data_IF_561954483440
#
_entry.id   IF_561954483440
#
_cell.length_a   1.000
_cell.length_b   1.000
_cell.length_c   1.000
_cell.angle_alpha   90.00
_cell.angle_beta   90.00
_cell.angle_gamma   90.00
#
_symmetry.space_group_name_H-M   'P 1'
#
loop_
_entity.id
_entity.type
_entity.pdbx_description
1 polymer ?
#
# COMPACT_ATOMS: atom_id res chain seq x y z
N UNK A 1 -1.97 -46.79 63.59
CA UNK A 1 -1.07 -46.48 62.25
C UNK A 1 -0.71 -44.95 62.04
N UNK A 2 0.49 -44.45 62.79
CA UNK A 2 1.00 -43.33 62.46
C UNK A 2 2.00 -43.07 61.19
N UNK A 3 1.83 -41.91 60.90
CA UNK A 3 3.30 -41.22 60.02
C UNK A 3 4.58 -41.39 59.80
N UNK A 4 5.65 -41.82 59.04
CA UNK A 4 6.37 -41.19 58.61
C UNK A 4 6.64 -40.64 58.07
N UNK A 5 7.35 -39.53 57.95
CA UNK A 5 7.88 -38.43 56.83
C UNK A 5 9.31 -38.52 55.95
N UNK A 6 9.13 -38.92 54.95
CA UNK A 6 10.32 -38.74 54.15
C UNK A 6 10.32 -37.04 53.72
N UNK A 7 11.53 -36.83 53.81
CA UNK A 7 12.10 -35.19 53.24
C UNK A 7 12.59 -35.36 52.17
N UNK A 8 12.25 -34.07 51.19
CA UNK A 8 12.56 -33.99 49.98
C UNK A 8 14.72 -33.57 50.14
N UNK A 9 14.66 -34.44 48.78
CA UNK A 9 16.21 -33.72 49.02
C UNK A 9 16.75 -32.67 48.06
N UNK A 10 17.23 -30.99 48.32
CA UNK A 10 17.43 -30.28 48.33
C UNK A 10 18.56 -30.33 47.45
N UNK A 11 18.30 -30.62 45.94
CA UNK A 11 20.24 -29.80 44.78
C UNK A 11 20.32 -28.91 44.57
N UNK A 12 21.06 -28.08 45.66
CA UNK A 12 21.60 -26.75 45.40
C UNK A 12 22.42 -27.01 43.98
N UNK A 13 22.04 -26.51 42.40
CA UNK A 13 22.56 -26.24 41.25
C UNK A 13 23.31 -24.69 41.36
N UNK A 14 24.15 -24.64 41.70
CA UNK A 14 25.14 -23.49 41.30
C UNK A 14 25.51 -23.40 39.84
N UNK A 15 24.98 -22.72 38.90
CA UNK A 15 24.84 -22.74 37.34
C UNK A 15 25.17 -21.13 37.57
N UNK A 16 26.94 -21.08 37.01
CA UNK A 16 27.37 -19.64 37.10
C UNK A 16 27.17 -20.02 35.78
N UNK A 17 26.64 -18.17 34.93
CA UNK A 17 26.65 -18.49 33.49
C UNK A 17 27.03 -17.22 33.40
N UNK A 18 28.35 -16.91 32.92
CA UNK A 18 28.95 -15.21 32.55
C UNK A 18 28.54 -15.36 31.06
N UNK A 19 27.51 -13.79 31.02
CA UNK A 19 27.62 -13.54 29.40
C UNK A 19 28.78 -12.93 28.76
N UNK A 20 29.19 -13.71 27.32
CA UNK A 20 29.87 -13.03 26.63
C UNK A 20 29.64 -12.01 25.73
N UNK A 21 30.03 -10.58 25.87
CA UNK A 21 29.35 -9.70 24.54
C UNK A 21 30.19 -9.96 23.10
N UNK A 22 28.61 -10.04 22.69
CA UNK A 22 28.42 -9.90 21.22
C UNK A 22 28.81 -8.71 20.47
N UNK A 23 30.14 -8.63 20.17
CA UNK A 23 30.47 -7.14 19.56
C UNK A 23 29.53 -7.50 18.56
N UNK A 24 28.71 -6.61 17.99
CA UNK A 24 27.84 -6.83 16.48
C UNK A 24 28.92 -5.57 16.00
N UNK A 25 29.86 -6.22 14.48
CA UNK A 25 29.96 -5.56 13.78
C UNK A 25 29.13 -4.76 12.65
N UNK A 26 28.58 -3.85 13.14
CA UNK A 26 27.94 -3.39 12.00
C UNK A 26 29.02 -3.40 10.47
N UNK A 27 28.46 -4.81 9.37
CA UNK A 27 28.56 -4.06 8.32
C UNK A 27 28.09 -2.88 7.65
N UNK A 28 28.75 -2.05 6.93
CA UNK A 28 28.34 -0.92 6.33
C UNK A 28 28.39 -1.19 4.89
N UNK A 29 27.39 -1.89 4.09
CA UNK A 29 27.95 -1.61 3.13
C UNK A 29 27.89 -0.54 2.24
N UNK A 30 28.80 -0.32 1.45
CA UNK A 30 29.31 0.68 0.61
C UNK A 30 28.34 0.05 -0.52
N UNK A 31 27.52 1.02 -0.96
CA UNK A 31 26.84 0.99 -2.47
C UNK A 31 27.28 1.50 -3.68
N UNK A 32 28.04 1.00 -4.42
CA UNK A 32 28.95 1.22 -5.65
C UNK A 32 27.81 1.91 -6.16
N UNK A 33 27.87 3.46 -6.73
CA UNK A 33 27.32 4.20 -7.78
C UNK A 33 27.20 3.35 -9.63
N UNK A 34 28.53 2.96 -9.56
CA UNK A 34 28.36 2.63 -10.58
C UNK A 34 28.08 1.31 -12.14
N UNK A 35 27.29 0.61 -11.10
CA UNK A 35 26.54 -0.44 -11.96
C UNK A 35 25.03 0.36 -12.15
N UNK A 36 25.16 1.58 -12.14
CA UNK A 36 23.64 2.15 -12.61
C UNK A 36 23.67 2.16 -13.90
N UNK A 37 24.60 2.30 -14.99
CA UNK A 37 24.56 2.50 -16.13
C UNK A 37 24.73 1.57 -17.41
N UNK A 38 24.98 0.50 -16.50
CA UNK A 38 24.67 -1.12 -17.12
C UNK A 38 23.46 -1.63 -16.95
N UNK A 39 22.92 -1.49 -15.78
CA UNK A 39 22.02 -1.55 -15.04
C UNK A 39 20.11 -0.22 -15.42
N UNK A 40 20.56 0.16 -16.23
CA UNK A 40 19.34 0.72 -16.56
C UNK A 40 19.16 0.22 -17.82
N UNK A 41 19.58 -0.86 -18.23
CA UNK A 41 19.37 -1.50 -19.43
C UNK A 41 18.10 -2.41 -18.79
N UNK A 42 18.50 -2.97 -17.58
CA UNK A 42 17.24 -4.01 -17.32
C UNK A 42 17.13 -3.91 -15.34
N UNK A 43 15.65 -3.59 -15.19
CA UNK A 43 15.09 -2.97 -13.66
C UNK A 43 15.16 -4.19 -13.32
N UNK A 44 15.78 -4.54 -11.95
CA UNK A 44 15.57 -5.75 -10.99
C UNK A 44 14.20 -5.82 -10.23
N UNK A 45 13.80 -7.09 -10.20
CA UNK A 45 12.36 -7.38 -9.33
C UNK A 45 11.75 -6.35 -8.26
N UNK A 46 13.24 -6.22 -7.06
CA UNK A 46 12.90 -5.56 -6.20
C UNK A 46 12.89 -3.80 -6.43
N UNK A 47 13.59 -3.68 -7.35
CA UNK A 47 13.61 -2.08 -7.53
C UNK A 47 12.07 -1.88 -8.26
N UNK A 48 11.66 -2.65 -9.02
CA UNK A 48 10.76 -2.68 -9.75
C UNK A 48 9.16 -2.84 -8.99
N UNK A 49 9.01 -3.85 -7.86
CA UNK A 49 8.20 -3.43 -7.36
C UNK A 49 8.00 -2.30 -6.42
N UNK A 50 9.15 -1.89 -6.05
CA UNK A 50 8.94 -0.72 -5.22
C UNK A 50 9.09 0.62 -5.87
N UNK A 51 8.78 1.11 -7.14
CA UNK A 51 8.76 1.79 -8.33
C UNK A 51 7.17 1.45 -8.41
N UNK A 52 6.81 0.32 -8.82
CA UNK A 52 4.80 0.15 -8.74
C UNK A 52 4.32 0.40 -7.60
N UNK A 53 5.23 0.09 -6.48
CA UNK A 53 4.18 0.90 -4.81
C UNK A 53 4.75 1.95 -4.99
N UNK A 54 5.60 2.87 -4.82
CA UNK A 54 5.68 3.80 -5.16
C UNK A 54 4.52 4.82 -6.02
N UNK A 55 4.20 4.54 -7.07
CA UNK A 55 2.62 4.97 -8.22
C UNK A 55 2.01 4.90 -7.56
N UNK A 56 1.19 4.09 -6.65
CA UNK A 56 -0.03 4.08 -6.12
C UNK A 56 0.41 4.90 -4.49
N UNK A 57 1.16 4.83 -4.00
CA UNK A 57 1.59 6.18 -3.15
C UNK A 57 1.17 7.44 -3.01
N UNK A 58 1.96 7.73 -4.62
CA UNK A 58 2.06 8.95 -5.37
C UNK A 58 0.06 9.50 -5.75
N UNK A 59 -0.50 8.66 -6.48
CA UNK A 59 -2.29 8.59 -6.39
C UNK A 59 -2.67 9.18 -5.12
N UNK A 60 -2.23 8.28 -4.09
CA UNK A 60 -3.43 8.21 -2.50
C UNK A 60 -2.64 9.60 -2.06
N UNK A 61 -1.31 9.90 -2.51
CA UNK A 61 -1.14 11.22 -1.79
C UNK A 61 -1.25 12.50 -2.29
N UNK A 62 -1.77 12.73 -4.10
CA UNK A 62 -2.29 13.51 -4.35
C UNK A 62 -3.67 14.10 -4.18
N UNK A 63 -4.29 13.32 -3.20
CA UNK A 63 -5.58 13.50 -2.80
C UNK A 63 -5.57 14.79 -2.03
N UNK A 64 -4.77 14.34 -0.72
CA UNK A 64 -4.85 15.58 0.41
C UNK A 64 -4.69 17.15 -0.60
N UNK A 65 -3.80 17.09 -0.75
CA UNK A 65 -3.20 18.37 -1.83
C UNK A 65 -4.58 19.08 -2.68
N UNK A 66 -4.60 18.40 -3.63
CA UNK A 66 -5.62 18.51 -4.55
C UNK A 66 -7.36 19.05 -3.62
N UNK A 67 -7.56 18.23 -2.89
CA UNK A 67 -8.75 18.47 -1.83
C UNK A 67 -8.63 20.12 -1.38
N UNK A 68 -7.38 19.78 -0.42
CA UNK A 68 -6.79 21.51 -0.50
C UNK A 68 -6.73 22.20 -0.95
N UNK A 69 -6.43 22.16 -2.12
CA UNK A 69 -6.78 23.47 -3.14
C UNK A 69 -7.87 23.82 -3.57
N UNK A 70 -7.94 23.10 -4.21
CA UNK A 70 -9.89 22.74 -4.38
C UNK A 70 -11.11 23.36 -2.98
N UNK A 71 -10.70 23.13 -2.18
CA UNK A 71 -11.15 24.23 -1.18
C UNK A 71 -10.70 25.44 -1.05
N UNK A 72 -9.52 25.58 -1.03
CA UNK A 72 -8.81 27.12 -1.25
C UNK A 72 -9.67 27.89 -2.53
N UNK A 73 -9.47 27.32 -3.26
CA UNK A 73 -10.15 27.66 -4.49
C UNK A 73 -11.57 28.41 -4.69
N UNK A 74 -12.20 27.12 -3.76
CA UNK A 74 -13.88 26.95 -3.73
C UNK A 74 -13.72 28.26 -2.46
N UNK A 75 -13.16 28.18 -1.23
CA UNK A 75 -13.75 29.11 -0.43
C UNK A 75 -12.89 30.54 -0.60
N UNK A 76 -12.03 30.77 -1.42
CA UNK A 76 -11.65 32.27 -2.04
C UNK A 76 -12.34 32.18 -3.19
N UNK A 77 -13.12 31.76 -3.99
CA UNK A 77 -13.91 32.47 -4.91
C UNK A 77 -15.29 32.78 -4.64
N UNK A 78 -15.77 31.89 -3.88
CA UNK A 78 -17.08 32.14 -2.82
C UNK A 78 -17.02 33.22 -2.41
N UNK A 79 -15.91 33.34 -1.23
CA UNK A 79 -15.44 34.36 0.19
C UNK A 79 -15.51 35.69 -1.18
N UNK A 80 -15.25 35.82 -1.67
CA UNK A 80 -14.68 37.56 -2.66
C UNK A 80 -16.17 37.59 -3.19
N UNK A 81 -17.60 36.84 -3.26
CA UNK A 81 -18.64 37.44 -3.73
C UNK A 81 -19.48 38.15 -2.83
N UNK A 82 -19.95 39.23 -3.08
CA UNK A 82 -21.11 40.20 -1.94
C UNK A 82 -22.37 39.20 -2.17
N UNK A 83 -22.34 39.09 -0.95
CA UNK A 83 -23.58 38.14 -0.04
C UNK A 83 -24.55 38.96 0.82
N UNK A 84 -25.29 39.29 -0.07
CA UNK A 84 -26.70 39.72 0.41
C UNK A 84 -27.30 38.91 1.61
N UNK A 85 -27.97 38.80 2.56
CA UNK A 85 -28.64 37.54 3.24
C UNK A 85 -30.45 37.78 3.52
N UNK A 86 -30.49 38.74 2.80
CA UNK A 86 -31.74 38.98 2.22
C UNK A 86 -32.41 38.23 1.00
N UNK A 87 -31.27 38.12 0.20
CA UNK A 87 -31.65 37.56 -1.01
C UNK A 87 -31.59 35.63 -1.39
N UNK A 88 -32.48 35.14 -1.23
CA UNK A 88 -31.72 33.70 -0.88
C UNK A 88 -31.83 32.95 -2.26
N UNK A 89 -30.92 32.21 -2.30
CA UNK A 89 -30.32 31.33 -3.48
C UNK A 89 -31.19 29.88 -3.54
N UNK A 90 -32.00 29.50 -5.08
CA UNK A 90 -32.89 28.66 -4.74
C UNK A 90 -33.10 28.00 -3.14
N UNK A 91 -34.50 29.13 -2.48
CA UNK A 91 -34.68 28.61 -1.13
C UNK A 91 -33.67 28.72 0.24
N UNK A 92 -32.40 28.51 -0.53
CA UNK A 92 -31.07 28.31 0.78
C UNK A 92 -30.61 29.90 1.11
N UNK A 93 -30.59 29.95 2.30
CA UNK A 93 -29.50 30.90 2.51
C UNK A 93 -28.04 31.44 2.07
N UNK A 94 -27.61 32.52 1.38
CA UNK A 94 -26.49 32.49 0.71
C UNK A 94 -25.29 31.90 1.22
N UNK A 95 -25.08 31.94 2.15
CA UNK A 95 -24.10 30.94 3.86
C UNK A 95 -24.14 29.69 3.36
N UNK A 96 -25.54 29.24 3.36
CA UNK A 96 -25.27 27.75 3.33
C UNK A 96 -25.02 26.70 1.66
N UNK A 97 -25.43 27.70 0.84
CA UNK A 97 -25.36 27.85 -0.65
C UNK A 97 -23.92 27.59 -0.54
N UNK A 98 -22.97 28.76 -0.46
CA UNK A 98 -21.62 28.89 -0.45
C UNK A 98 -20.70 27.58 -0.38
N UNK A 99 -21.24 27.69 1.29
CA UNK A 99 -20.66 26.33 1.91
C UNK A 99 -20.77 25.03 1.14
N UNK A 100 -21.93 24.86 0.75
CA UNK A 100 -21.90 23.15 -0.03
C UNK A 100 -21.52 23.64 -1.01
N UNK A 101 -20.97 24.62 -2.24
CA UNK A 101 -20.67 24.78 -3.21
C UNK A 101 -18.67 24.70 -2.88
N UNK A 102 -18.84 25.50 -1.93
CA UNK A 102 -17.22 24.95 -1.42
C UNK A 102 -17.23 23.71 -1.13
N UNK A 103 -17.40 23.05 -0.37
CA UNK A 103 -17.07 21.17 0.04
C UNK A 103 -17.37 20.61 -1.25
N UNK A 104 -18.13 20.84 -2.27
CA UNK A 104 -18.48 20.34 -3.51
C UNK A 104 -16.66 20.96 -4.15
N UNK A 105 -15.89 21.90 -4.32
CA UNK A 105 -14.83 21.97 -5.09
C UNK A 105 -13.75 21.56 -4.12
N UNK A 106 -13.49 20.94 -2.85
CA UNK A 106 -13.09 20.13 -2.03
C UNK A 106 -13.37 18.44 -2.80
N UNK A 107 -14.41 18.27 -2.83
CA UNK A 107 -14.77 17.18 -3.10
C UNK A 107 -14.25 16.75 -4.74
N UNK A 108 -14.43 18.13 -5.23
CA UNK A 108 -14.16 17.66 -6.39
C UNK A 108 -12.24 17.22 -7.11
N UNK A 109 -11.36 18.43 -6.42
CA UNK A 109 -10.14 17.81 -5.73
C UNK A 109 -9.59 16.61 -5.65
N UNK A 110 -10.33 16.09 -4.31
CA UNK A 110 -9.95 14.53 -3.44
C UNK A 110 -10.53 13.58 -5.06
N UNK A 111 -11.54 14.04 -6.04
CA UNK A 111 -11.23 12.94 -7.27
C UNK A 111 -10.30 13.40 -8.15
N UNK A 112 -10.12 14.59 -8.53
CA UNK A 112 -8.71 14.90 -9.38
C UNK A 112 -7.64 14.22 -8.69
N UNK A 113 -7.46 13.98 -7.43
CA UNK A 113 -6.27 13.91 -6.90
C UNK A 113 -5.33 12.68 -7.29
N UNK A 114 -5.87 11.71 -8.01
CA UNK A 114 -5.60 10.21 -8.22
C UNK A 114 -4.51 10.44 -9.30
N UNK A 115 -5.81 11.25 -10.49
CA UNK A 115 -5.44 11.37 -11.68
C UNK A 115 -4.09 12.35 -11.99
N UNK A 116 -3.98 12.78 -11.12
CA UNK A 116 -3.16 14.13 -11.02
C UNK A 116 -1.73 14.11 -10.86
N UNK A 117 -1.75 12.59 -9.72
CA UNK A 117 -0.68 11.44 -9.03
C UNK A 117 0.15 11.38 -10.06
N UNK A 118 -0.81 10.33 -10.90
CA UNK A 118 -0.16 9.29 -11.82
C UNK A 118 0.42 10.61 -12.98
N UNK A 119 0.02 11.60 -13.02
CA UNK A 119 0.32 12.61 -14.20
C UNK A 119 2.04 12.80 -13.76
N UNK A 120 1.85 13.54 -12.45
CA UNK A 120 3.11 13.69 -11.81
C UNK A 120 4.23 12.46 -11.88
N UNK A 121 3.43 11.14 -11.29
CA UNK A 121 4.74 10.11 -11.47
C UNK A 121 4.77 9.58 -12.85
N UNK A 122 4.40 9.88 -13.87
CA UNK A 122 4.56 10.03 -15.11
C UNK A 122 5.43 10.38 -15.55
N UNK A 123 5.14 12.15 -14.98
CA UNK A 123 6.68 12.62 -15.80
C UNK A 123 8.15 12.52 -14.69
N UNK A 124 8.16 12.38 -13.76
CA UNK A 124 8.77 12.08 -13.02
C UNK A 124 10.35 10.88 -13.34
N UNK A 125 9.18 9.75 -13.50
CA UNK A 125 9.42 8.62 -14.33
C UNK A 125 9.81 8.28 -15.95
N UNK A 126 9.12 9.45 -16.53
CA UNK A 126 9.47 9.51 -18.22
C UNK A 126 10.44 8.54 -18.95
N UNK A 127 11.73 8.66 -18.10
CA UNK A 127 13.59 8.27 -18.43
C UNK A 127 13.24 6.35 -18.59
N UNK A 128 12.48 6.30 -17.31
CA UNK A 128 12.36 4.52 -17.43
C UNK A 128 11.09 4.25 -17.60
N UNK A 129 10.41 4.92 -18.24
CA UNK A 129 9.15 4.16 -18.89
C UNK A 129 9.11 2.82 -19.39
N UNK A 130 9.88 2.97 -20.60
CA UNK A 130 9.52 2.03 -21.40
C UNK A 130 9.99 0.68 -20.74
N UNK A 131 11.20 0.85 -19.78
CA UNK A 131 11.98 -0.72 -19.06
C UNK A 131 10.43 -0.85 -18.07
N UNK A 132 10.15 -0.09 -17.35
CA UNK A 132 9.02 -0.20 -16.59
C UNK A 132 7.78 -0.96 -17.18
N UNK A 133 7.52 -0.56 -18.18
CA UNK A 133 6.08 -0.70 -18.76
C UNK A 133 6.47 -2.48 -19.71
N UNK A 134 7.76 -2.67 -19.60
CA UNK A 134 8.23 -3.99 -19.96
C UNK A 134 8.31 -4.92 -19.25
N UNK A 135 9.11 -4.88 -17.68
CA UNK A 135 8.32 -4.96 -16.23
C UNK A 135 7.14 -5.23 -15.86
N UNK A 136 6.00 -4.61 -15.94
CA UNK A 136 4.72 -4.37 -15.82
C UNK A 136 3.79 -5.68 -16.90
N UNK A 137 4.83 -5.77 -17.94
CA UNK A 137 4.01 -7.47 -18.45
C UNK A 137 4.38 -8.09 -18.37
N UNK A 138 5.84 -8.53 -17.86
CA UNK A 138 6.38 -9.89 -17.43
C UNK A 138 5.70 -10.32 -16.50
N UNK A 139 5.67 -9.11 -15.03
CA UNK A 139 4.64 -9.12 -14.24
C UNK A 139 3.32 -9.83 -14.39
N UNK A 140 2.57 -9.09 -15.17
CA UNK A 140 1.44 -9.80 -14.78
C UNK A 140 1.43 -10.94 -15.87
N UNK A 141 1.98 -11.26 -16.34
CA UNK A 141 2.54 -12.90 -17.23
C UNK A 141 2.40 -13.70 -15.99
N UNK A 142 3.55 -13.31 -14.95
CA UNK A 142 3.54 -14.05 -14.08
C UNK A 142 2.29 -14.30 -12.88
N UNK A 143 1.62 -13.13 -12.33
CA UNK A 143 0.43 -13.42 -12.08
C UNK A 143 -0.57 -14.15 -12.75
N UNK A 144 -1.05 -13.92 -14.13
CA UNK A 144 -1.69 -14.62 -15.07
C UNK A 144 -1.63 -16.26 -14.69
N UNK A 145 -0.29 -16.24 -14.67
CA UNK A 145 -0.13 -17.87 -15.03
C UNK A 145 -0.31 -18.49 -13.39
N UNK A 146 -0.24 -17.85 -12.35
CA UNK A 146 -0.11 -18.16 -10.60
C UNK A 146 -1.61 -18.06 -10.12
N UNK A 147 -2.46 -17.31 -10.82
CA UNK A 147 -3.48 -16.69 -10.18
C UNK A 147 -4.46 -17.78 -10.27
N UNK A 148 -5.35 -17.88 -9.26
CA UNK A 148 -6.49 -19.41 -9.28
C UNK A 148 -7.71 -18.56 -10.56
N UNK A 149 -8.29 -19.73 -11.05
CA UNK A 149 -9.19 -19.65 -11.59
C UNK A 149 -10.46 -18.51 -11.08
N UNK A 150 -11.35 -17.14 -11.69
CA UNK A 150 -12.21 -16.82 -11.50
C UNK A 150 -13.60 -17.32 -10.99
N UNK A 151 -13.66 -18.46 -11.71
CA UNK A 151 -14.99 -19.06 -12.21
C UNK A 151 -15.23 -20.07 -10.61
N UNK A 152 -13.65 -20.32 -9.83
CA UNK A 152 -13.96 -20.97 -8.45
C UNK A 152 -14.48 -19.98 -7.47
N UNK A 153 -14.83 -18.47 -7.64
CA UNK A 153 -15.31 -17.76 -6.60
C UNK A 153 -16.52 -18.61 -6.48
N UNK A 154 -16.63 -18.57 -4.48
CA UNK A 154 -17.96 -18.68 -3.99
C UNK A 154 -18.18 -17.67 -3.23
N UNK A 155 -19.65 -17.23 -3.48
CA UNK A 155 -20.14 -16.15 -2.28
C UNK A 155 -19.44 -16.05 -0.47
N UNK A 156 -19.18 -17.20 -0.61
CA UNK A 156 -18.89 -16.84 1.40
C UNK A 156 -17.04 -16.79 1.46
N UNK A 157 -16.39 -17.39 0.36
CA UNK A 157 -15.13 -17.25 -0.09
C UNK A 157 -14.71 -16.30 -0.82
N UNK A 158 -13.93 -14.93 -1.10
CA UNK A 158 -13.96 -14.25 -2.03
C UNK A 158 -12.34 -14.21 -2.64
N UNK A 159 -12.25 -14.33 -3.33
CA UNK A 159 -10.92 -14.56 -4.22
C UNK A 159 -9.85 -13.48 -3.45
N UNK A 160 -8.61 -14.18 -3.29
CA UNK A 160 -7.63 -13.05 -2.70
C UNK A 160 -7.23 -12.68 -4.04
N UNK A 161 -6.58 -11.32 -3.52
CA UNK A 161 -6.47 -10.45 -4.92
C UNK A 161 -6.10 -10.81 -6.08
N UNK A 162 -7.26 -10.63 -6.89
CA UNK A 162 -6.77 -11.66 -8.23
C UNK A 162 -5.99 -11.00 -9.32
N UNK A 163 -6.00 -9.66 -8.90
CA UNK A 163 -5.05 -9.16 -10.27
C UNK A 163 -3.60 -8.82 -9.48
N UNK A 164 -3.19 -8.77 -8.00
CA UNK A 164 -1.92 -8.78 -7.48
C UNK A 164 -1.38 -7.12 -7.39
N UNK A 165 -2.83 -6.14 -7.19
CA UNK A 165 -2.36 -5.21 -7.28
C UNK A 165 -1.94 -4.47 -5.73
N UNK A 166 -2.10 -5.61 -4.86
CA UNK A 166 -1.38 -5.24 -3.45
C UNK A 166 0.10 -5.71 -3.63
N UNK A 167 0.63 -6.38 -4.37
CA UNK A 167 2.35 -6.54 -4.25
C UNK A 167 3.13 -5.74 -5.11
N UNK A 168 3.93 -4.86 -3.77
CA UNK A 168 4.84 -3.81 -3.89
C UNK A 168 5.67 -4.08 -3.29
N UNK A 169 6.02 -5.83 -2.68
CA UNK A 169 7.30 -6.00 -2.53
C UNK A 169 7.72 -7.85 -2.71
N UNK A 170 8.55 -8.38 -2.94
CA UNK A 170 9.28 -9.60 -2.93
C UNK A 170 8.40 -10.33 -1.81
N UNK A 171 8.71 -10.09 -0.30
CA UNK A 171 7.47 -10.51 0.50
C UNK A 171 5.75 -10.89 0.31
N UNK A 172 5.47 -9.51 -0.10
CA UNK A 172 3.99 -9.74 -0.40
C UNK A 172 3.92 -10.53 -1.87
N UNK A 173 4.65 -10.54 -2.66
CA UNK A 173 4.72 -11.73 -3.91
C UNK A 173 4.81 -12.91 -3.31
N UNK A 174 5.39 -13.48 -2.04
CA UNK A 174 5.46 -14.69 -1.92
C UNK A 174 4.37 -14.99 -1.21
N UNK A 175 3.58 -13.93 -0.26
CA UNK A 175 2.80 -14.13 0.68
C UNK A 175 1.32 -14.19 -0.34
N UNK A 176 1.26 -13.60 -1.37
CA UNK A 176 -0.12 -13.59 -2.07
C UNK A 176 0.26 -14.72 -2.85
N UNK A 177 1.48 -15.64 -3.33
CA UNK A 177 1.20 -17.16 -3.76
C UNK A 177 0.75 -18.02 -2.87
N UNK A 178 0.98 -18.07 -1.29
CA UNK A 178 0.61 -18.95 -0.50
C UNK A 178 -0.94 -18.91 -0.53
N UNK A 179 -1.37 -17.79 0.11
CA UNK A 179 -2.37 -17.24 -0.50
C UNK A 179 -3.41 -17.70 -1.28
N UNK A 180 -3.22 -17.58 -2.74
CA UNK A 180 -3.46 -18.70 -4.19
C UNK A 180 -3.63 -19.76 -3.88
N UNK A 181 -2.52 -20.62 -3.24
CA UNK A 181 -2.50 -21.67 -2.78
C UNK A 181 -3.07 -22.67 -1.81
N UNK A 182 -3.20 -21.44 -0.69
CA UNK A 182 -4.77 -21.50 0.28
C UNK A 182 -6.01 -21.78 -0.09
N UNK A 183 -6.19 -20.76 -1.28
CA UNK A 183 -7.85 -20.66 -2.16
C UNK A 183 -8.19 -21.76 -2.79
N UNK A 184 -7.00 -22.26 -3.43
CA UNK A 184 -7.05 -23.63 -4.34
C UNK A 184 -7.48 -24.54 -3.83
N UNK A 185 -6.84 -24.89 -2.24
CA UNK A 185 -6.99 -25.84 -1.82
C UNK A 185 -8.36 -25.98 -1.16
N UNK A 186 -8.97 -25.11 -0.45
CA UNK A 186 -10.16 -24.75 0.08
C UNK A 186 -11.47 -24.72 -1.26
N UNK A 187 -11.08 -24.91 -2.52
CA UNK A 187 -11.72 -24.58 -3.85
C UNK A 187 -12.09 -26.33 -4.52
N UNK A 188 -10.77 -26.83 -3.90
CA UNK A 188 -10.53 -28.77 -4.14
C UNK A 188 -11.72 -29.23 -3.13
N UNK A 189 -11.46 -29.04 -1.62
CA UNK A 189 -12.32 -29.46 -0.79
C UNK A 189 -13.23 -29.22 -0.92
N UNK A 190 -14.57 -30.64 -0.46
CA UNK A 190 -15.68 -30.58 -0.41
C UNK A 190 -15.94 -30.22 0.85
N UNK A 191 -16.46 -28.95 1.54
CA UNK A 191 -16.76 -28.22 2.95
C UNK A 191 -17.38 -29.49 3.18
N UNK A 192 -17.64 -30.36 4.11
CA UNK A 192 -18.64 -31.90 4.80
C UNK A 192 -18.90 -30.81 6.14
#
# INVERSE_FOLDING_TARGET
>A
MRPILQRPVTFLSLRSTRPIPSRSLKITRFNSTKASEAAQSHLSWPEYLAIRANRRRWQNAMTIPCSLLGLFTGASYFGSLDTDPTKVIFGIDPFFFYGICTTACMGFGYLMGPTLGNAIWRFSHRRAGALIDARDREFYQHITKRRVDASLQSPTSPVPDYYGEKIGSLHQYRQWLRDQGKYRRKAVLPED
#
